data_IF_580914736511
#
_entry.id   IF_580914736511
#
_cell.length_a   1.000
_cell.length_b   1.000
_cell.length_c   1.000
_cell.angle_alpha   90.00
_cell.angle_beta   90.00
_cell.angle_gamma   90.00
#
_symmetry.space_group_name_H-M   'P 1'
#
loop_
_entity.id
_entity.type
_entity.pdbx_description
1 polymer ?
#
# COMPACT_ATOMS: atom_id res chain seq x y z
N UNK A 1 -15.00 -10.89 -1.53
CA UNK A 1 -14.20 -11.08 -3.13
C UNK A 1 -12.67 -9.66 -3.09
N UNK A 2 -12.92 -7.84 -2.52
CA UNK A 2 -12.01 -7.49 -2.59
C UNK A 2 -10.66 -7.74 -1.67
N UNK A 3 -10.75 -8.61 -0.55
CA UNK A 3 -9.60 -8.98 0.28
C UNK A 3 -8.67 -9.67 -0.61
N UNK A 4 -9.17 -10.93 -1.01
CA UNK A 4 -8.68 -12.03 -1.95
C UNK A 4 -8.37 -11.30 -2.74
N UNK A 5 -8.56 -10.60 -4.14
CA UNK A 5 -8.06 -10.04 -5.41
C UNK A 5 -7.40 -8.88 -4.67
N UNK A 6 -7.44 -8.57 -3.75
CA UNK A 6 -6.20 -7.60 -2.81
C UNK A 6 -5.01 -8.34 -2.91
N UNK A 7 -5.00 -9.35 -2.30
CA UNK A 7 -4.13 -10.47 -1.96
C UNK A 7 -3.47 -10.98 -3.39
N UNK A 8 -4.17 -11.35 -4.69
CA UNK A 8 -2.99 -11.24 -5.67
C UNK A 8 -2.53 -10.61 -6.04
N UNK A 9 -3.29 -9.28 -6.08
CA UNK A 9 -2.56 -8.03 -6.65
C UNK A 9 -1.27 -7.65 -6.04
N UNK A 10 -1.38 -7.80 -4.91
CA UNK A 10 -0.33 -7.09 -4.07
C UNK A 10 1.12 -8.68 -4.14
N UNK A 11 0.79 -9.39 -4.30
CA UNK A 11 1.60 -10.55 -4.14
C UNK A 11 2.20 -10.31 -5.99
N UNK A 12 1.52 -9.99 -7.22
CA UNK A 12 1.83 -10.10 -8.16
C UNK A 12 2.77 -8.17 -8.39
N UNK A 13 2.40 -7.07 -7.41
CA UNK A 13 2.98 -5.97 -7.38
C UNK A 13 4.50 -6.19 -7.05
N UNK A 14 4.57 -7.05 -5.59
CA UNK A 14 5.79 -6.99 -4.91
C UNK A 14 6.86 -8.42 -5.66
N UNK A 15 6.30 -9.28 -6.76
CA UNK A 15 7.03 -9.90 -7.64
C UNK A 15 7.26 -8.86 -8.75
N UNK A 16 6.54 -7.64 -9.06
CA UNK A 16 7.00 -6.79 -9.74
C UNK A 16 8.08 -5.73 -9.91
N UNK A 17 8.36 -5.63 -8.09
CA UNK A 17 9.26 -4.63 -7.46
C UNK A 17 8.56 -4.12 -7.21
N UNK A 18 7.36 -3.59 -6.56
CA UNK A 18 6.94 -2.64 -5.78
C UNK A 18 7.16 -2.68 -4.50
N UNK A 19 7.79 -1.89 -3.14
CA UNK A 19 7.91 -1.78 -2.00
C UNK A 19 6.58 -2.14 -1.62
N UNK A 20 7.03 -3.39 -0.27
CA UNK A 20 4.90 -3.94 -0.17
C UNK A 20 4.57 -3.03 0.86
N UNK A 21 5.03 -1.99 0.78
CA UNK A 21 4.24 -0.60 1.98
C UNK A 21 4.11 0.61 1.18
N UNK A 22 3.94 0.45 -0.23
CA UNK A 22 3.16 1.12 -1.49
C UNK A 22 2.22 0.91 -1.19
N UNK A 23 1.41 -0.19 -1.39
CA UNK A 23 0.33 -0.77 -1.57
C UNK A 23 -0.42 -1.52 -0.14
N UNK A 24 -1.31 -0.24 0.50
CA UNK A 24 -1.82 -0.97 1.77
C UNK A 24 -3.62 -1.22 1.43
N UNK A 25 -4.36 -1.58 2.33
CA UNK A 25 -5.92 -2.45 1.96
C UNK A 25 -6.13 -2.37 3.35
N UNK A 26 -7.29 -1.50 3.60
CA UNK A 26 -8.19 -1.25 4.99
C UNK A 26 -9.58 -0.96 5.07
N UNK A 27 -9.88 -1.58 5.84
CA UNK A 27 -11.78 -1.33 5.44
C UNK A 27 -11.92 -0.56 6.61
N UNK A 28 -12.82 0.93 6.62
CA UNK A 28 -13.17 1.96 7.21
C UNK A 28 -14.41 1.98 6.89
N UNK A 29 -15.24 2.01 7.88
CA UNK A 29 -16.84 2.48 8.21
C UNK A 29 -17.10 4.02 8.20
N UNK A 30 -17.98 4.58 7.48
CA UNK A 30 -18.64 5.77 7.36
C UNK A 30 -18.00 6.25 9.04
N UNK A 31 -17.99 5.54 9.81
CA UNK A 31 -18.36 6.27 11.23
C UNK A 31 -17.13 6.58 11.94
N UNK A 32 -15.94 6.36 11.37
CA UNK A 32 -14.76 5.82 11.29
C UNK A 32 -13.51 6.88 11.11
N UNK A 33 -14.20 7.91 11.11
CA UNK A 33 -13.56 9.31 10.77
C UNK A 33 -11.98 9.67 11.23
N UNK A 34 -11.88 9.69 12.40
CA UNK A 34 -10.59 9.70 13.31
C UNK A 34 -9.57 8.62 13.12
N UNK A 35 -10.11 7.42 13.29
CA UNK A 35 -9.27 6.24 13.02
C UNK A 35 -8.50 6.53 11.22
N UNK A 36 -9.18 6.64 10.06
CA UNK A 36 -9.09 7.08 8.77
C UNK A 36 -7.69 8.03 8.74
N UNK A 37 -8.05 9.05 9.59
CA UNK A 37 -7.13 10.47 9.32
C UNK A 37 -5.77 9.63 10.08
N UNK A 38 -5.75 8.99 11.21
CA UNK A 38 -4.48 8.81 11.86
C UNK A 38 -3.71 7.58 10.36
N UNK A 39 -4.76 6.71 10.00
CA UNK A 39 -4.44 5.68 9.13
C UNK A 39 -3.61 6.52 7.87
N UNK A 40 -4.14 7.35 7.49
CA UNK A 40 -3.76 8.20 6.35
C UNK A 40 -2.57 8.58 6.64
N UNK A 41 -2.63 9.47 8.09
CA UNK A 41 -1.20 10.55 8.37
C UNK A 41 0.15 9.12 8.12
N UNK A 42 -0.41 7.96 9.16
CA UNK A 42 0.47 6.79 9.55
C UNK A 42 1.46 6.48 8.05
N UNK A 43 0.40 5.99 7.33
CA UNK A 43 0.84 5.80 5.34
C UNK A 43 1.28 6.42 4.84
N UNK A 44 1.11 7.52 4.61
CA UNK A 44 1.70 8.63 4.10
C UNK A 44 2.98 8.93 4.79
N UNK A 45 3.36 8.93 6.11
CA UNK A 45 4.75 9.20 6.53
C UNK A 45 5.71 7.93 6.13
N UNK A 46 5.02 6.34 6.28
CA UNK A 46 6.03 5.69 5.51
C UNK A 46 6.18 5.74 4.23
N UNK A 47 5.67 5.85 3.25
CA UNK A 47 5.56 6.61 1.70
C UNK A 47 6.53 7.27 1.72
N UNK A 48 6.62 8.64 2.58
CA UNK A 48 7.33 9.50 2.54
C UNK A 48 8.91 9.65 2.84
N UNK A 49 9.10 8.63 3.70
CA UNK A 49 10.29 7.89 4.17
C UNK A 49 10.69 6.87 3.12
N UNK A 50 10.17 6.08 2.56
CA UNK A 50 10.71 5.12 0.91
C UNK A 50 11.44 6.57 0.50
N UNK A 51 10.68 7.35 0.19
CA UNK A 51 10.73 8.65 -0.78
C UNK A 51 10.15 8.52 -2.17
N UNK A 52 10.54 8.84 -3.26
CA UNK A 52 10.20 8.77 -4.37
C UNK A 52 10.22 7.71 -5.37
N UNK A 53 9.33 6.92 -6.06
CA UNK A 53 9.01 5.79 -6.86
C UNK A 53 9.88 6.52 -7.70
N UNK A 54 11.39 5.66 -8.70
CA UNK A 54 12.60 5.50 -9.63
C UNK A 54 11.58 5.03 -10.79
N UNK A 55 10.62 4.53 -10.70
CA UNK A 55 10.52 3.92 -12.11
C UNK A 55 9.58 2.57 -12.23
N UNK A 56 9.03 2.36 -13.20
CA UNK A 56 8.61 0.52 -13.37
C UNK A 56 9.78 -0.45 -13.21
N UNK A 57 9.49 -1.47 -11.85
CA UNK A 57 9.69 -2.32 -11.55
C UNK A 57 10.95 -2.91 -11.70
N UNK A 58 12.21 -2.41 -10.76
CA UNK A 58 13.41 -3.34 -10.89
C UNK A 58 13.54 -4.75 -11.00
N UNK A 59 13.32 -5.52 -11.70
CA UNK A 59 13.92 -7.28 -11.68
C UNK A 59 14.61 -7.94 -10.11
N UNK A 60 13.84 -8.05 -9.16
CA UNK A 60 14.46 -8.58 -8.21
C UNK A 60 14.88 -9.77 -8.89
N UNK A 61 16.70 -9.50 -8.68
CA UNK A 61 17.23 -10.84 -9.01
C UNK A 61 17.35 -11.55 -8.06
#
# INVERSE_FOLDING_TARGET
>A
MARRKFALMKNLLNYMGVEKDRVNFTWVSASEGARFADLITDLTGKVKEMGPNKGLFRKVE
#
